data_IF_673443714716
#
_entry.id   IF_673443714716
#
_cell.length_a   1.000
_cell.length_b   1.000
_cell.length_c   1.000
_cell.angle_alpha   90.00
_cell.angle_beta   90.00
_cell.angle_gamma   90.00
#
_symmetry.space_group_name_H-M   'P 1'
#
loop_
_entity.id
_entity.type
_entity.pdbx_description
1 polymer ?
#
# COMPACT_ATOMS: atom_id res chain seq x y z
N UNK A 1 -6.02 6.55 -14.14
CA UNK A 1 -6.48 5.33 -13.02
C UNK A 1 -7.02 4.22 -13.46
N UNK A 2 -7.07 2.88 -12.41
CA UNK A 2 -7.35 1.86 -13.17
C UNK A 2 -8.90 1.41 -11.69
N UNK A 3 -9.60 1.02 -12.41
CA UNK A 3 -11.10 0.56 -11.87
C UNK A 3 -10.70 -0.58 -11.92
N UNK A 4 -11.14 -1.53 -10.28
CA UNK A 4 -11.75 -2.93 -10.18
C UNK A 4 -9.97 -3.20 -9.76
N UNK A 5 -9.71 -4.65 -9.91
CA UNK A 5 -8.83 -5.63 -9.67
C UNK A 5 -7.21 -4.88 -9.68
N UNK A 6 -6.50 -4.98 -8.44
CA UNK A 6 -5.20 -4.56 -8.45
C UNK A 6 -4.14 -5.68 -8.62
N UNK A 7 -3.47 -5.86 -9.70
CA UNK A 7 -2.78 -6.97 -10.11
C UNK A 7 -1.86 -7.15 -8.85
N UNK A 8 -2.03 -8.44 -8.47
CA UNK A 8 -0.93 -8.77 -7.66
C UNK A 8 0.44 -9.35 -8.00
N UNK A 9 1.20 -9.28 -7.26
CA UNK A 9 2.73 -9.62 -7.42
C UNK A 9 3.30 -10.05 -6.39
N UNK A 10 3.57 -11.45 -6.37
CA UNK A 10 4.25 -12.45 -5.04
C UNK A 10 5.68 -11.87 -5.11
N UNK A 11 6.44 -11.39 -6.28
CA UNK A 11 7.68 -11.25 -6.12
C UNK A 11 8.26 -9.97 -5.67
N UNK A 12 7.61 -8.99 -5.95
CA UNK A 12 6.95 -7.47 -5.19
C UNK A 12 7.23 -7.79 -4.03
N UNK A 13 5.93 -8.31 -3.59
CA UNK A 13 5.63 -8.89 -1.60
C UNK A 13 6.54 -9.34 -1.30
N UNK A 14 7.24 -10.10 -1.66
CA UNK A 14 8.37 -10.98 -1.04
C UNK A 14 9.97 -10.45 -0.81
N UNK A 15 10.12 -9.54 -1.83
CA UNK A 15 10.78 -8.43 -1.93
C UNK A 15 10.76 -7.78 -0.91
N UNK A 16 9.56 -6.94 -0.64
CA UNK A 16 9.35 -5.82 0.02
C UNK A 16 9.24 -6.37 1.57
N UNK A 17 9.28 -7.59 2.21
CA UNK A 17 9.68 -8.28 3.46
C UNK A 17 10.87 -8.89 3.75
N UNK A 18 11.53 -8.78 2.50
CA UNK A 18 12.90 -9.27 2.90
C UNK A 18 13.86 -8.06 2.72
N UNK A 19 13.30 -6.55 2.51
CA UNK A 19 14.20 -5.23 2.01
C UNK A 19 14.48 -4.60 4.04
N UNK A 20 15.85 -4.56 3.95
CA UNK A 20 16.23 -4.20 5.10
C UNK A 20 16.00 -2.85 5.35
N UNK A 21 16.75 -1.73 4.42
CA UNK A 21 16.02 -0.52 4.42
C UNK A 21 14.46 -0.45 4.57
N UNK A 22 13.47 -0.96 4.07
CA UNK A 22 12.40 -1.05 4.13
C UNK A 22 12.01 -1.27 6.22
N UNK A 23 12.43 -2.28 6.47
CA UNK A 23 12.60 -2.73 7.60
C UNK A 23 12.89 -1.80 8.49
N UNK A 24 13.96 -1.22 8.71
CA UNK A 24 14.42 0.05 9.25
C UNK A 24 13.85 1.10 9.03
N UNK A 25 13.14 1.47 8.12
CA UNK A 25 12.13 2.79 8.14
C UNK A 25 11.21 2.21 8.99
N UNK A 26 10.45 1.97 8.65
CA UNK A 26 9.23 0.80 9.34
C UNK A 26 8.89 0.67 11.19
N UNK A 27 10.22 -0.30 10.86
CA UNK A 27 10.59 -0.73 12.65
C UNK A 27 11.16 0.19 13.23
N UNK A 28 11.96 1.43 12.79
CA UNK A 28 13.28 2.41 13.81
C UNK A 28 12.31 3.77 13.54
N UNK A 29 10.88 3.58 13.20
CA UNK A 29 10.59 5.25 13.51
C UNK A 29 10.91 6.02 12.15
N UNK A 30 11.92 5.95 11.46
CA UNK A 30 12.74 7.55 10.53
C UNK A 30 11.34 7.56 9.16
N UNK A 31 10.52 6.75 9.01
CA UNK A 31 9.00 6.98 8.32
C UNK A 31 8.18 8.43 8.97
N UNK A 32 7.75 9.09 8.37
CA UNK A 32 6.79 10.08 8.56
C UNK A 32 5.21 9.07 9.38
N UNK A 33 4.72 9.92 10.75
CA UNK A 33 3.55 9.26 10.69
C UNK A 33 2.57 9.29 10.19
N UNK A 34 1.76 8.27 10.47
CA UNK A 34 0.51 8.26 9.70
C UNK A 34 -0.58 9.46 9.73
N UNK A 35 -0.50 9.85 8.05
CA UNK A 35 -1.24 11.08 7.92
C UNK A 35 -0.65 12.17 7.73
N UNK A 36 0.44 12.46 7.73
CA UNK A 36 1.64 13.30 7.16
C UNK A 36 1.31 13.69 6.14
N UNK A 37 1.27 12.56 5.15
CA UNK A 37 1.09 12.51 3.31
C UNK A 37 0.21 13.80 2.42
N UNK A 38 -0.47 13.96 3.68
CA UNK A 38 -1.22 15.64 3.01
C UNK A 38 -0.21 16.86 3.09
N UNK A 39 0.30 16.43 4.30
CA UNK A 39 1.61 17.84 4.41
C UNK A 39 2.67 17.63 3.88
N UNK A 40 3.43 16.18 3.67
CA UNK A 40 4.54 15.75 2.73
C UNK A 40 4.17 16.21 1.78
N UNK A 41 3.50 15.37 0.64
CA UNK A 41 3.01 15.36 -0.34
C UNK A 41 1.16 15.52 -0.93
N UNK A 42 0.79 16.60 -0.36
CA UNK A 42 -0.69 16.00 -1.11
C UNK A 42 -1.08 15.52 -2.47
N UNK A 43 -0.67 15.84 -3.28
CA UNK A 43 -0.67 15.42 -4.65
C UNK A 43 -1.00 13.76 -4.93
N UNK A 44 0.23 13.21 -4.16
CA UNK A 44 0.14 11.86 -3.85
C UNK A 44 -0.76 11.30 -2.93
N UNK A 45 -0.88 12.00 -2.26
CA UNK A 45 -1.99 11.25 -1.04
C UNK A 45 -3.37 11.11 -1.67
N UNK A 46 -3.46 12.53 -2.34
CA UNK A 46 -5.03 12.97 -2.88
C UNK A 46 -5.43 11.53 -4.19
N UNK A 47 -4.01 11.27 -4.90
CA UNK A 47 -3.88 10.35 -6.19
C UNK A 47 -4.55 8.74 -4.92
N UNK A 48 -3.71 8.54 -4.08
CA UNK A 48 -3.38 7.75 -3.73
C UNK A 48 -5.12 7.39 -2.65
N UNK A 49 -5.40 7.83 -2.38
CA UNK A 49 -6.81 8.34 -1.81
C UNK A 49 -8.17 7.59 -2.82
N UNK A 50 -7.79 8.05 -3.90
CA UNK A 50 -8.71 7.86 -5.02
C UNK A 50 -8.50 6.33 -5.57
N UNK A 51 -7.34 6.35 -5.79
CA UNK A 51 -6.76 5.08 -6.19
C UNK A 51 -7.48 3.50 -5.13
N UNK A 52 -7.00 4.00 -3.93
CA UNK A 52 -7.72 3.07 -3.25
C UNK A 52 -9.09 2.97 -2.78
N UNK A 53 -9.85 4.06 -3.20
CA UNK A 53 -11.52 3.68 -3.20
C UNK A 53 -11.76 2.91 -4.14
N UNK A 54 -11.24 3.36 -5.37
CA UNK A 54 -11.74 2.55 -7.15
C UNK A 54 -11.24 1.58 -7.04
N UNK A 55 -10.02 0.53 -6.31
CA UNK A 55 -9.50 -0.60 -6.64
C UNK A 55 -9.76 -1.52 -5.67
N UNK A 56 -9.70 -3.23 -6.18
CA UNK A 56 -10.53 -3.87 -4.98
C UNK A 56 -8.74 -4.83 -4.85
N UNK A 57 -8.52 -5.10 -3.38
CA UNK A 57 -7.37 -6.26 -3.83
C UNK A 57 -8.09 -7.69 -3.82
N UNK A 58 -7.34 -8.68 -4.62
CA UNK A 58 -8.00 -9.94 -4.58
C UNK A 58 -7.81 -10.71 -3.24
N UNK A 59 -6.52 -10.17 -2.54
CA UNK A 59 -6.73 -10.72 -1.28
C UNK A 59 -7.57 -10.42 -0.38
N UNK A 60 -8.35 -9.21 -0.63
CA UNK A 60 -9.08 -9.10 0.27
C UNK A 60 -10.64 -9.77 0.29
N UNK A 61 -10.88 -10.27 -1.75
CA UNK A 61 -11.94 -10.90 -1.98
C UNK A 61 -11.86 -12.38 -1.55
N UNK A 62 -10.42 -13.08 -1.25
CA UNK A 62 -10.35 -14.31 -1.66
C UNK A 62 -10.59 -14.83 -0.03
N UNK A 63 -10.10 -13.61 1.42
CA UNK A 63 -10.50 -13.62 2.56
C UNK A 63 -11.59 -13.82 2.91
N UNK A 64 -12.55 -12.48 1.80
CA UNK A 64 -14.48 -13.01 1.95
C UNK A 64 -14.84 -13.94 2.12
N UNK A 65 -14.53 -14.62 0.70
CA UNK A 65 -14.84 -15.80 0.24
C UNK A 65 -14.61 -17.11 1.08
N UNK A 66 -13.12 -17.26 2.08
CA UNK A 66 -12.92 -17.93 2.75
C UNK A 66 -13.21 -18.04 4.24
N UNK A 67 -14.02 -17.59 4.28
CA UNK A 67 -14.34 -16.71 5.69
C UNK A 67 -15.55 -17.51 5.86
#
# INVERSE_FOLDING_TARGET
>A
MKFGIRTPSLTKSLAARASAARFLRNSLGLEAPRGWGWLTNPRRAAYNRVYNRTTVSLWTLLRRLLR
#
